data_IF_458481208311
#
_entry.id   IF_458481208311
#
_cell.length_a   1.000
_cell.length_b   1.000
_cell.length_c   1.000
_cell.angle_alpha   90.00
_cell.angle_beta   90.00
_cell.angle_gamma   90.00
#
_symmetry.space_group_name_H-M   'P 1'
#
loop_
_entity.id
_entity.type
_entity.pdbx_description
1 polymer ?
#
# COMPACT_ATOMS: atom_id res chain seq x y z
N UNK A 1 1.99 16.73 26.14
CA UNK A 1 1.01 15.02 25.47
C UNK A 1 1.59 14.88 24.49
N UNK A 2 2.19 13.50 24.20
CA UNK A 2 2.67 12.89 22.97
C UNK A 2 1.25 12.40 22.76
N UNK A 3 0.59 12.45 21.30
CA UNK A 3 -0.76 12.21 20.88
C UNK A 3 0.03 10.55 20.79
N UNK A 4 -1.36 9.92 21.93
CA UNK A 4 -1.04 8.37 22.33
C UNK A 4 -1.65 7.60 20.76
N UNK A 5 -2.26 7.91 19.44
CA UNK A 5 -2.45 7.37 18.67
C UNK A 5 -1.69 7.79 17.27
N UNK A 6 -0.83 7.39 17.61
CA UNK A 6 0.17 7.73 16.50
C UNK A 6 1.01 6.67 15.71
N UNK A 7 -0.50 5.72 14.56
CA UNK A 7 -0.22 4.92 13.88
C UNK A 7 0.66 5.44 12.56
N UNK A 8 1.90 5.24 12.16
CA UNK A 8 2.71 5.78 11.00
C UNK A 8 1.67 4.76 9.92
N UNK A 9 0.84 3.84 10.03
CA UNK A 9 0.12 2.76 9.34
C UNK A 9 -1.08 3.56 8.97
N UNK A 10 -2.10 4.34 9.53
CA UNK A 10 -3.37 5.02 9.21
C UNK A 10 -3.83 4.79 8.11
N UNK A 11 -4.62 4.70 7.20
CA UNK A 11 -4.90 5.26 5.84
C UNK A 11 -5.48 6.77 5.82
N UNK A 12 -5.87 6.90 6.97
CA UNK A 12 -6.78 8.11 7.26
C UNK A 12 -5.80 9.57 7.57
N UNK A 13 -5.06 9.80 6.50
CA UNK A 13 -4.46 11.12 6.90
C UNK A 13 -5.02 12.17 7.15
N UNK A 14 -4.48 12.94 8.10
CA UNK A 14 -5.17 14.38 8.36
C UNK A 14 -4.71 14.98 6.90
N UNK A 15 -5.36 16.27 7.06
CA UNK A 15 -5.18 17.32 6.12
C UNK A 15 -3.90 17.68 6.11
N UNK A 16 -3.02 18.04 6.41
CA UNK A 16 -1.49 17.80 6.77
C UNK A 16 -0.56 17.31 6.46
N UNK A 17 -1.02 15.91 6.90
CA UNK A 17 -0.47 14.71 6.27
C UNK A 17 -0.27 14.43 4.77
N UNK A 18 -1.65 14.94 4.49
CA UNK A 18 -1.99 14.20 3.14
C UNK A 18 -0.74 15.88 2.26
N UNK A 19 -0.81 16.91 2.69
CA UNK A 19 -0.17 17.83 1.78
C UNK A 19 1.06 17.54 2.38
N UNK A 20 1.79 16.99 3.26
CA UNK A 20 3.12 16.52 3.51
C UNK A 20 3.38 15.64 2.73
N UNK A 21 2.55 14.15 2.57
CA UNK A 21 2.92 13.52 1.30
C UNK A 21 3.06 13.84 -0.48
N UNK A 22 1.83 15.08 -0.52
CA UNK A 22 2.20 15.13 -1.55
C UNK A 22 3.35 16.07 -2.25
N UNK A 23 3.53 16.69 -1.27
CA UNK A 23 4.73 17.47 -1.24
C UNK A 23 6.13 17.03 -1.62
N UNK A 24 6.47 15.61 -1.40
CA UNK A 24 7.20 14.68 -1.28
C UNK A 24 7.41 13.96 -2.82
N UNK A 25 5.82 13.79 -3.29
CA UNK A 25 5.81 13.07 -4.48
C UNK A 25 6.65 13.21 -5.21
N UNK A 26 7.37 12.17 -6.28
CA UNK A 26 7.86 12.87 -7.56
C UNK A 26 6.79 12.49 -8.68
N UNK A 27 7.25 13.94 -9.56
CA UNK A 27 5.96 14.12 -10.49
C UNK A 27 6.68 13.25 -12.29
N UNK A 28 7.57 12.75 -12.39
CA UNK A 28 7.98 12.20 -13.22
C UNK A 28 8.57 11.13 -13.26
N UNK A 29 8.90 9.81 -14.18
CA UNK A 29 9.79 8.14 -14.07
C UNK A 29 10.93 9.22 -13.57
N UNK A 30 11.75 10.33 -14.11
CA UNK A 30 13.15 10.43 -13.43
C UNK A 30 13.73 10.53 -12.05
N UNK A 31 12.32 11.16 -11.41
CA UNK A 31 12.35 11.45 -9.82
C UNK A 31 11.91 10.34 -9.14
N UNK A 32 11.93 9.22 -9.92
CA UNK A 32 11.01 7.82 -8.79
C UNK A 32 12.26 7.51 -8.61
N UNK A 33 11.98 6.54 -7.69
CA UNK A 33 13.39 5.77 -7.21
C UNK A 33 13.01 4.92 -6.79
N UNK A 34 13.52 3.61 -7.01
CA UNK A 34 13.10 1.99 -7.36
C UNK A 34 12.35 1.24 -8.24
N UNK A 35 11.46 0.10 -8.11
CA UNK A 35 10.79 -0.42 -8.51
C UNK A 35 11.57 -0.64 -10.20
N UNK A 36 12.98 -0.72 -10.72
CA UNK A 36 13.37 -0.31 -11.92
C UNK A 36 12.54 -0.88 -13.33
N UNK A 37 12.22 -1.85 -13.20
CA UNK A 37 12.03 -3.11 -14.14
C UNK A 37 10.61 -2.26 -14.47
N UNK A 38 9.62 -1.22 -13.34
CA UNK A 38 8.88 -1.31 -13.74
C UNK A 38 7.79 -0.48 -14.23
N UNK A 39 8.99 0.69 -14.07
CA UNK A 39 9.45 2.28 -14.93
C UNK A 39 9.48 2.00 -15.60
N UNK A 40 10.85 1.09 -16.38
CA UNK A 40 11.29 1.22 -17.30
C UNK A 40 10.41 0.75 -18.65
N UNK A 41 9.34 -0.32 -18.20
CA UNK A 41 8.51 -1.17 -18.91
C UNK A 41 7.50 0.08 -18.99
N UNK A 42 6.86 1.39 -18.14
CA UNK A 42 6.00 1.93 -18.16
C UNK A 42 6.48 3.11 -18.69
N UNK A 43 7.79 3.68 -18.57
CA UNK A 43 8.20 4.42 -19.82
C UNK A 43 8.14 4.09 -21.06
N UNK A 44 8.54 3.29 -21.56
CA UNK A 44 8.40 2.91 -23.17
C UNK A 44 6.60 2.23 -23.65
N UNK A 45 5.88 1.77 -22.80
CA UNK A 45 4.63 1.91 -22.94
C UNK A 45 4.02 3.45 -23.35
N UNK A 46 4.36 4.47 -22.02
CA UNK A 46 3.89 5.64 -22.10
C UNK A 46 4.64 6.54 -23.49
N UNK A 47 6.06 6.46 -24.19
CA UNK A 47 6.48 6.59 -24.95
C UNK A 47 5.42 6.45 -26.42
N UNK A 48 4.99 5.38 -26.34
CA UNK A 48 4.60 5.03 -27.42
C UNK A 48 3.34 5.07 -27.89
N UNK A 49 2.34 5.03 -26.62
CA UNK A 49 1.04 5.49 -26.87
C UNK A 49 1.09 7.32 -26.74
N UNK A 50 2.47 8.21 -26.65
CA UNK A 50 2.37 9.45 -27.04
C UNK A 50 2.65 9.58 -28.53
N UNK A 51 3.71 8.45 -28.74
CA UNK A 51 4.23 8.38 -30.32
C UNK A 51 2.76 8.53 -31.33
N UNK A 52 1.80 7.12 -31.02
CA UNK A 52 0.70 6.91 -31.64
C UNK A 52 -0.60 7.90 -31.25
N UNK A 53 -0.32 8.61 -30.53
CA UNK A 53 -1.66 10.08 -30.37
C UNK A 53 -2.95 8.81 -29.37
N UNK A 54 -2.48 7.55 -28.77
CA UNK A 54 -3.61 7.24 -28.17
C UNK A 54 -3.79 7.40 -26.75
N UNK A 55 -5.25 6.68 -26.05
CA UNK A 55 -4.83 6.30 -24.34
C UNK A 55 -3.96 5.37 -24.23
N UNK A 56 -3.15 5.23 -23.50
CA UNK A 56 -1.77 3.73 -22.65
C UNK A 56 -2.98 2.87 -22.30
N UNK A 57 -3.00 1.79 -22.85
CA UNK A 57 -3.61 0.45 -22.58
C UNK A 57 -4.13 0.64 -20.83
N UNK A 58 -5.05 -0.32 -20.51
CA UNK A 58 -5.65 -0.06 -19.15
C UNK A 58 -4.49 -1.17 -18.29
N UNK A 59 -4.01 -0.29 -16.92
CA UNK A 59 -3.41 -0.63 -16.73
C UNK A 59 -3.21 -0.83 -14.74
N UNK A 60 -2.86 -2.05 -14.31
CA UNK A 60 -3.38 -3.12 -13.02
C UNK A 60 -1.85 -2.74 -12.41
N UNK A 61 -1.70 -1.97 -11.11
CA UNK A 61 -0.73 -1.88 -10.53
C UNK A 61 -1.21 -2.40 -9.10
N UNK A 62 -0.37 -3.87 -8.99
CA UNK A 62 -0.82 -4.54 -7.64
C UNK A 62 0.52 -4.91 -6.67
N UNK A 63 0.33 -4.81 -5.10
CA UNK A 63 1.00 -5.03 -4.07
C UNK A 63 0.95 -4.36 -3.38
N UNK A 64 2.14 -4.47 -2.07
CA UNK A 64 1.74 -4.46 -0.78
C UNK A 64 0.88 -2.68 -0.51
N UNK A 65 0.66 -2.04 0.81
CA UNK A 65 0.85 -0.60 0.34
C UNK A 65 1.57 -0.02 0.56
N UNK A 66 1.60 1.23 0.28
CA UNK A 66 2.75 2.30 0.61
C UNK A 66 3.59 2.21 -0.41
N UNK A 67 3.85 1.33 -1.41
CA UNK A 67 4.78 1.05 -2.53
C UNK A 67 4.69 2.33 -3.63
N UNK A 68 3.78 2.78 -4.08
CA UNK A 68 3.53 4.33 -4.74
C UNK A 68 2.92 3.84 -5.99
N UNK A 69 1.91 3.12 -5.76
CA UNK A 69 0.45 2.46 -6.85
C UNK A 69 0.10 4.03 -7.53
N UNK A 70 -0.49 4.71 -6.44
CA UNK A 70 -1.01 6.56 -6.88
C UNK A 70 -0.13 7.48 -7.17
N UNK A 71 1.30 7.31 -7.14
CA UNK A 71 2.47 8.17 -7.43
C UNK A 71 2.70 7.57 -8.75
N UNK A 72 2.94 6.69 -9.08
CA UNK A 72 2.84 5.92 -10.53
C UNK A 72 1.87 6.13 -11.58
N UNK A 73 0.66 5.89 -10.83
CA UNK A 73 -0.59 6.73 -11.42
C UNK A 73 -0.75 8.27 -12.24
N UNK A 74 -0.06 8.78 -11.44
CA UNK A 74 -0.14 10.11 -11.31
C UNK A 74 0.95 10.79 -12.63
N UNK A 75 2.14 10.03 -12.20
CA UNK A 75 3.42 10.37 -12.98
C UNK A 75 2.86 9.89 -14.44
N UNK A 76 2.15 8.81 -14.87
CA UNK A 76 1.71 8.05 -16.25
C UNK A 76 1.28 9.30 -16.68
N UNK A 77 -0.07 9.76 -16.09
CA UNK A 77 -0.62 10.86 -16.25
C UNK A 77 0.11 12.45 -16.85
N UNK A 78 1.16 12.50 -16.01
CA UNK A 78 1.88 13.81 -16.13
C UNK A 78 2.84 13.56 -17.41
N UNK A 79 3.36 12.44 -17.29
CA UNK A 79 3.88 12.17 -18.46
C UNK A 79 3.59 12.30 -20.03
N UNK A 80 2.22 11.29 -20.20
CA UNK A 80 1.07 11.46 -21.05
C UNK A 80 0.64 12.75 -21.33
N UNK A 81 0.90 13.68 -20.56
CA UNK A 81 0.17 15.26 -20.59
C UNK A 81 -1.11 15.28 -20.78
N UNK A 82 -1.73 14.87 -19.54
CA UNK A 82 -3.55 14.61 -19.57
C UNK A 82 -3.79 14.90 -18.59
N UNK A 83 -4.95 15.08 -18.19
CA UNK A 83 -6.25 14.71 -16.95
C UNK A 83 -5.96 13.99 -16.00
N UNK A 84 -5.81 13.72 -15.04
CA UNK A 84 -6.15 12.73 -13.80
C UNK A 84 -6.66 12.44 -12.91
N UNK A 85 -7.75 12.07 -13.31
CA UNK A 85 -9.15 12.07 -11.69
C UNK A 85 -8.73 10.22 -11.41
N UNK A 86 -9.00 10.57 -9.97
CA UNK A 86 -8.82 9.90 -8.60
C UNK A 86 -9.94 9.42 -8.23
N UNK A 87 -10.30 8.48 -8.04
CA UNK A 87 -11.35 7.77 -6.91
C UNK A 87 -10.97 6.16 -6.44
N UNK A 88 -11.79 5.63 -5.83
CA UNK A 88 -11.72 4.20 -4.87
C UNK A 88 -12.58 3.29 -5.30
N UNK A 89 -12.88 1.93 -5.15
CA UNK A 89 -13.65 1.22 -5.55
C UNK A 89 -14.79 1.42 -4.17
N UNK A 90 -14.36 1.80 -3.00
CA UNK A 90 -15.72 2.10 -1.98
C UNK A 90 -16.01 3.24 -2.17
N UNK A 91 -15.74 4.30 -3.21
CA UNK A 91 -16.71 5.68 -3.51
C UNK A 91 -17.55 5.39 -4.50
N UNK A 92 -17.23 4.72 -5.26
CA UNK A 92 -18.11 3.90 -6.54
C UNK A 92 -19.19 3.03 -6.35
N UNK A 93 -20.61 3.37 -5.32
CA UNK A 93 -20.99 2.23 -4.74
C UNK A 93 -22.57 1.81 -5.92
N UNK A 94 -22.70 2.65 -6.95
CA UNK A 94 -23.92 3.00 -8.02
C UNK A 94 -23.28 2.93 -9.13
N UNK A 95 -23.77 2.77 -10.51
CA UNK A 95 -23.09 2.43 -11.52
C UNK A 95 -23.27 4.11 -11.61
N UNK A 96 -24.60 4.93 -11.51
CA UNK A 96 -24.27 6.44 -11.33
C UNK A 96 -22.98 7.11 -10.84
N UNK A 97 -22.48 6.57 -9.93
CA UNK A 97 -21.19 6.97 -9.54
C UNK A 97 -20.06 7.15 -10.38
N UNK A 98 -20.11 6.08 -11.45
CA UNK A 98 -19.24 5.92 -12.43
C UNK A 98 -19.37 6.63 -13.77
N UNK A 99 -20.65 6.47 -13.83
CA UNK A 99 -21.03 7.07 -15.05
C UNK A 99 -20.60 8.02 -15.24
N UNK A 100 -20.66 9.61 -14.01
CA UNK A 100 -20.52 10.72 -13.52
C UNK A 100 -18.94 10.94 -13.59
N UNK A 101 -18.18 10.22 -13.49
CA UNK A 101 -16.54 10.20 -13.65
C UNK A 101 -16.09 10.17 -15.14
N UNK A 102 -16.79 8.81 -15.94
CA UNK A 102 -16.42 8.29 -16.97
C UNK A 102 -17.26 9.90 -18.43
N UNK A 103 -18.00 9.94 -18.05
CA UNK A 103 -18.54 11.18 -18.90
C UNK A 103 -17.79 12.77 -18.61
N UNK A 104 -17.46 12.42 -17.65
CA UNK A 104 -16.44 14.10 -17.05
C UNK A 104 -14.99 13.77 -17.52
N UNK A 105 -14.45 12.45 -18.13
CA UNK A 105 -12.49 12.28 -18.81
C UNK A 105 -13.06 13.01 -20.28
N UNK A 106 -12.07 13.83 -20.11
CA UNK A 106 -11.39 14.27 -21.79
C UNK A 106 -10.19 13.14 -22.17
N UNK A 107 -10.34 13.21 -23.91
CA UNK A 107 -9.75 12.64 -24.52
C UNK A 107 -8.36 12.15 -24.17
N UNK A 108 -8.21 10.93 -23.60
CA UNK A 108 -7.24 10.21 -23.45
C UNK A 108 -6.10 10.23 -21.98
N UNK A 109 -7.76 11.37 -20.92
CA UNK A 109 -7.32 11.08 -19.72
C UNK A 109 -7.05 9.88 -18.81
N UNK A 110 -6.63 9.62 -18.12
CA UNK A 110 -6.28 8.71 -16.96
C UNK A 110 -7.21 9.06 -15.80
N UNK A 111 -8.03 7.74 -15.68
CA UNK A 111 -8.78 7.53 -14.57
C UNK A 111 -8.16 6.42 -13.77
N UNK A 112 -8.19 6.88 -12.25
CA UNK A 112 -7.06 6.15 -11.56
C UNK A 112 -8.01 5.89 -10.20
N UNK A 113 -8.29 4.38 -10.18
CA UNK A 113 -9.13 3.56 -9.03
C UNK A 113 -8.70 3.03 -8.45
N UNK A 114 -8.38 3.33 -7.22
CA UNK A 114 -7.86 2.85 -5.41
C UNK A 114 -8.87 1.63 -5.01
N UNK A 115 -8.06 0.68 -4.76
CA UNK A 115 -8.61 -0.32 -4.12
C UNK A 115 -9.62 -0.89 -4.85
N UNK A 116 -9.38 -1.23 -6.72
CA UNK A 116 -10.41 -1.52 -7.30
C UNK A 116 -11.09 -3.04 -6.81
N UNK A 117 -10.68 -3.88 -6.08
CA UNK A 117 -11.37 -5.11 -6.01
C UNK A 117 -12.04 -5.14 -5.34
N UNK A 118 -12.59 -3.45 -4.71
CA UNK A 118 -13.50 -3.34 -3.43
C UNK A 118 -14.80 -2.83 -4.56
N UNK A 119 -15.28 -2.42 -5.75
CA UNK A 119 -15.95 -2.49 -6.62
C UNK A 119 -16.95 -3.59 -6.71
N UNK A 120 -18.33 -3.06 -6.70
CA UNK A 120 -19.41 -4.11 -6.29
C UNK A 120 -19.76 -4.44 -7.73
N UNK A 121 -20.16 -5.68 -8.02
CA UNK A 121 -20.04 -6.86 -9.29
C UNK A 121 -21.30 -5.79 -10.34
N UNK A 122 -22.06 -5.15 -9.44
CA UNK A 122 -22.92 -4.26 -10.82
C UNK A 122 -21.87 -3.54 -11.59
N UNK A 123 -20.88 -2.90 -10.51
CA UNK A 123 -20.20 -1.68 -10.87
C UNK A 123 -19.41 -1.93 -11.55
N UNK A 124 -18.97 -3.11 -11.43
CA UNK A 124 -17.55 -3.91 -12.22
C UNK A 124 -18.05 -4.09 -13.75
N UNK A 125 -19.05 -4.55 -13.54
CA UNK A 125 -19.89 -4.57 -15.10
C UNK A 125 -20.05 -3.52 -16.47
N UNK A 126 -20.23 -2.51 -15.33
CA UNK A 126 -20.75 -1.30 -16.19
C UNK A 126 -18.98 -0.57 -16.73
N UNK A 127 -18.16 -1.72 -15.75
CA UNK A 127 -16.39 -1.34 -16.21
C UNK A 127 -16.33 -1.87 -17.85
N UNK A 128 -16.90 -2.79 -17.64
CA UNK A 128 -16.02 -3.56 -18.40
C UNK A 128 -16.50 -3.10 -20.05
N UNK A 129 -17.57 -2.73 -19.94
CA UNK A 129 -18.44 -2.25 -21.29
C UNK A 129 -17.74 -0.59 -21.83
N UNK A 130 -17.22 0.16 -20.88
CA UNK A 130 -16.25 1.49 -20.52
C UNK A 130 -15.26 1.22 -21.12
N UNK A 131 -14.13 0.11 -20.31
CA UNK A 131 -13.15 -0.24 -21.06
C UNK A 131 -12.47 -0.94 -22.07
N UNK A 132 -13.71 -1.63 -22.66
CA UNK A 132 -13.38 -2.47 -24.17
C UNK A 132 -13.90 -1.31 -25.56
N UNK A 133 -15.39 -1.06 -25.23
CA UNK A 133 -15.38 -0.50 -26.17
C UNK A 133 -16.20 1.68 -26.02
N UNK A 134 -15.49 2.07 -24.91
CA UNK A 134 -15.81 3.06 -24.65
C UNK A 134 -17.12 3.60 -24.87
N UNK A 135 -18.43 2.76 -23.97
CA UNK A 135 -19.58 3.33 -23.84
C UNK A 135 -19.49 2.84 -22.50
N UNK A 136 -21.46 3.26 -22.43
CA UNK A 136 -21.88 2.69 -20.87
C UNK A 136 -23.57 3.03 -21.47
N UNK A 137 -23.79 1.65 -20.79
CA UNK A 137 -25.61 1.70 -20.87
C UNK A 137 -26.01 2.09 -19.32
N UNK A 138 -26.75 2.87 -19.45
CA UNK A 138 -27.21 3.77 -18.22
C UNK A 138 -29.25 3.04 -18.34
N UNK A 139 -29.75 2.11 -17.45
CA UNK A 139 -30.86 2.05 -16.98
C UNK A 139 -31.52 3.05 -16.70
N UNK A 140 -32.73 3.90 -17.31
CA UNK A 140 -33.52 4.99 -16.89
C UNK A 140 -34.41 4.38 -16.13
N UNK A 141 -34.77 3.13 -15.97
CA UNK A 141 -35.97 3.04 -15.69
C UNK A 141 -35.94 1.60 -15.41
N UNK A 142 -36.77 1.26 -13.89
CA UNK A 142 -37.40 -0.35 -13.38
C UNK A 142 -38.71 -0.75 -13.42
N UNK A 143 -38.66 -2.38 -14.43
CA UNK A 143 -40.03 -3.11 -14.64
C UNK A 143 -39.60 -3.21 -16.21
N UNK A 144 -40.68 -3.34 -16.39
CA UNK A 144 -41.03 -4.07 -18.27
C UNK A 144 -41.23 -2.81 -19.40
N UNK A 145 -40.85 -1.54 -18.90
CA UNK A 145 -40.64 -0.24 -19.63
C UNK A 145 -39.39 0.37 -19.48
N UNK A 146 -38.31 -0.54 -18.88
CA UNK A 146 -36.79 -0.06 -18.63
C UNK A 146 -36.50 0.16 -19.63
N UNK A 147 -35.43 1.61 -20.15
CA UNK A 147 -35.00 2.00 -21.27
C UNK A 147 -33.79 1.75 -20.45
N UNK A 148 -32.53 1.66 -21.86
CA UNK A 148 -31.56 1.91 -21.34
C UNK A 148 -30.66 2.91 -22.41
N UNK A 149 -30.24 4.11 -22.07
CA UNK A 149 -29.61 4.79 -22.68
C UNK A 149 -28.17 4.86 -22.81
N UNK A 150 -27.23 4.37 -24.00
CA UNK A 150 -25.57 4.49 -24.40
C UNK A 150 -25.25 5.76 -24.59
N UNK A 151 -24.35 5.46 -23.68
CA UNK A 151 -23.30 7.01 -23.68
C UNK A 151 -22.36 6.41 -23.79
N UNK A 152 -21.73 7.24 -25.16
CA UNK A 152 -20.27 7.12 -25.86
C UNK A 152 -19.30 8.08 -25.04
N UNK A 153 -18.41 7.54 -24.57
CA UNK A 153 -17.08 7.58 -23.60
C UNK A 153 -15.85 8.53 -24.69
N UNK A 154 -15.36 9.96 -24.32
CA UNK A 154 -14.05 9.78 -24.50
C UNK A 154 -13.09 8.56 -24.32
N UNK A 155 -12.36 8.18 -25.21
CA UNK A 155 -11.19 6.89 -25.18
C UNK A 155 -10.25 7.77 -24.02
N UNK A 156 -9.87 6.57 -22.84
CA UNK A 156 -9.16 6.90 -21.90
C UNK A 156 -8.65 5.99 -20.79
N UNK A 157 -7.21 5.77 -20.12
CA UNK A 157 -6.88 4.90 -19.78
C UNK A 157 -7.33 4.93 -18.54
N UNK A 158 -7.60 3.17 -18.08
CA UNK A 158 -7.94 3.20 -16.45
C UNK A 158 -6.93 2.82 -16.16
N UNK A 159 -6.21 3.06 -14.66
CA UNK A 159 -5.05 2.62 -13.68
C UNK A 159 -6.12 2.26 -12.59
N UNK A 160 -6.04 0.55 -12.50
CA UNK A 160 -6.47 -0.27 -11.46
C UNK A 160 -5.08 -0.06 -10.64
N UNK A 161 -5.60 -0.01 -9.18
CA UNK A 161 -4.84 -0.49 -8.11
C UNK A 161 -5.84 -1.05 -6.98
N UNK A 162 -4.81 -2.29 -6.32
CA UNK A 162 -4.82 -3.45 -5.93
C UNK A 162 -4.18 -3.53 -4.33
N UNK A 163 -4.16 -3.80 -3.25
CA UNK A 163 -3.67 -4.72 -2.51
C UNK A 163 -3.63 -6.13 -2.68
N UNK A 164 -4.68 -6.25 -3.23
CA UNK A 164 -5.59 -7.76 -3.23
C UNK A 164 -5.76 -8.32 -4.68
N UNK A 165 -4.91 -8.60 -5.53
CA UNK A 165 -5.05 -8.61 -6.88
C UNK A 165 -5.69 -10.34 -7.05
N UNK A 166 -5.28 -11.42 -5.97
CA UNK A 166 -6.52 -11.99 -6.17
C UNK A 166 -7.61 -12.05 -5.85
N UNK A 167 -8.51 -11.34 -5.75
CA UNK A 167 -9.90 -10.81 -5.29
C UNK A 167 -10.39 -9.80 -6.65
N UNK A 168 -9.77 -9.72 -7.47
CA UNK A 168 -10.12 -9.17 -8.48
C UNK A 168 -11.04 -10.31 -9.84
N UNK A 169 -11.93 -10.15 -10.28
CA UNK A 169 -12.62 -11.24 -11.20
C UNK A 169 -11.52 -11.22 -12.42
N UNK A 170 -11.82 -13.00 -12.77
CA UNK A 170 -11.32 -12.65 -14.13
C UNK A 170 -11.30 -12.34 -14.93
N UNK A 171 -12.74 -11.68 -15.70
CA UNK A 171 -12.85 -11.09 -16.42
C UNK A 171 -12.52 -9.08 -16.58
N UNK A 172 -12.29 -8.88 -15.13
CA UNK A 172 -11.48 -7.71 -14.89
C UNK A 172 -10.10 -7.38 -15.01
N UNK A 173 -9.46 -8.22 -14.35
CA UNK A 173 -8.18 -8.76 -14.56
C UNK A 173 -7.80 -8.73 -16.11
N UNK A 174 -8.53 -9.67 -17.17
CA UNK A 174 -8.17 -10.16 -18.45
C UNK A 174 -8.44 -8.65 -18.99
N UNK A 175 -8.96 -7.64 -18.91
CA UNK A 175 -9.14 -6.25 -19.12
C UNK A 175 -7.44 -5.41 -19.77
N UNK A 176 -7.43 -5.93 -18.41
CA UNK A 176 -6.23 -4.72 -18.41
C UNK A 176 -4.58 -5.22 -19.69
N UNK A 177 -4.28 -4.92 -20.27
CA UNK A 177 -3.13 -4.58 -21.15
C UNK A 177 -2.27 -4.70 -20.89
N UNK A 178 -1.88 -3.84 -19.36
CA UNK A 178 -0.58 -4.10 -18.59
C UNK A 178 -1.01 -4.33 -17.45
N UNK A 179 0.17 -4.62 -16.87
CA UNK A 179 0.15 -5.84 -15.35
C UNK A 179 1.19 -5.58 -14.47
N UNK A 180 1.35 -4.61 -13.60
CA UNK A 180 3.11 -4.32 -12.99
C UNK A 180 2.40 -4.80 -11.48
N UNK A 181 3.77 -5.47 -10.95
CA UNK A 181 3.39 -5.70 -9.69
C UNK A 181 4.65 -4.95 -8.55
N UNK A 182 4.02 -4.29 -8.29
CA UNK A 182 5.22 -3.48 -6.94
C UNK A 182 5.96 -4.60 -6.12
N UNK A 183 7.29 -4.28 -5.25
CA UNK A 183 7.95 -4.95 -4.24
C UNK A 183 8.27 -4.33 -3.54
N UNK A 184 8.65 -4.79 -2.54
CA UNK A 184 8.89 -4.03 -1.23
C UNK A 184 10.51 -3.50 -1.48
N UNK A 185 11.39 -2.27 -1.05
CA UNK A 185 12.43 -1.12 -1.52
C UNK A 185 13.28 -1.76 -0.76
N UNK A 186 14.38 -2.11 -1.49
CA UNK A 186 15.83 -2.29 -0.91
C UNK A 186 16.23 -1.23 0.04
N UNK A 187 16.63 -1.54 1.20
CA UNK A 187 17.29 -0.43 2.46
C UNK A 187 17.93 0.76 1.39
N UNK A 188 18.78 0.38 0.76
CA UNK A 188 19.24 1.70 -0.14
C UNK A 188 18.49 2.42 -1.14
N UNK A 189 17.64 1.89 -1.50
CA UNK A 189 16.92 2.63 -1.96
C UNK A 189 15.64 3.32 -1.13
N UNK A 190 15.47 3.17 -0.53
CA UNK A 190 15.13 3.54 0.49
C UNK A 190 15.70 4.71 1.21
N UNK A 191 16.92 4.73 1.49
CA UNK A 191 17.86 5.52 1.64
C UNK A 191 18.23 6.88 0.85
N UNK A 192 17.62 7.11 -0.53
CA UNK A 192 18.26 7.75 -1.01
C UNK A 192 17.06 8.63 -1.28
N UNK A 193 15.30 7.98 -1.65
CA UNK A 193 13.78 8.15 -1.27
C UNK A 193 14.32 9.29 0.33
N UNK A 194 14.48 8.51 1.32
CA UNK A 194 14.74 9.92 2.59
C UNK A 194 15.44 11.15 2.46
N UNK A 195 16.76 10.79 1.60
CA UNK A 195 17.94 12.12 1.29
C UNK A 195 16.99 13.19 0.51
N UNK A 196 16.52 12.69 -0.48
CA UNK A 196 15.63 13.36 -1.39
C UNK A 196 14.61 14.03 -0.57
N UNK A 197 14.10 13.28 0.58
CA UNK A 197 12.64 13.85 1.00
C UNK A 197 13.06 15.04 1.59
N UNK A 198 14.27 14.68 3.06
CA UNK A 198 14.75 15.43 3.38
C UNK A 198 15.48 16.85 2.69
N UNK A 199 15.81 16.89 1.66
CA UNK A 199 16.43 18.02 0.87
C UNK A 199 15.27 18.89 0.30
N UNK A 200 13.73 18.18 -0.20
CA UNK A 200 12.63 19.18 -0.16
C UNK A 200 12.14 19.51 1.23
N UNK A 201 12.07 18.68 2.16
CA UNK A 201 12.18 19.54 3.62
C UNK A 201 13.18 20.25 4.23
N UNK A 202 13.78 20.97 3.45
CA UNK A 202 14.97 21.55 3.92
C UNK A 202 15.70 21.17 5.07
N UNK A 203 16.04 20.02 5.73
CA UNK A 203 16.49 19.24 7.06
C UNK A 203 17.44 18.74 6.68
N UNK A 204 18.62 19.21 7.33
CA UNK A 204 19.71 18.37 6.99
C UNK A 204 19.52 17.11 7.85
N UNK A 205 19.98 16.00 7.22
CA UNK A 205 20.45 14.60 7.38
C UNK A 205 22.01 14.08 7.12
N UNK A 206 22.14 13.06 8.18
CA UNK A 206 23.73 12.54 7.81
C UNK A 206 23.03 11.26 7.02
N UNK A 207 24.52 10.69 6.29
CA UNK A 207 23.84 9.13 5.57
C UNK A 207 23.31 8.32 6.34
N UNK A 208 23.93 8.27 7.78
CA UNK A 208 24.32 6.95 8.53
C UNK A 208 22.77 7.21 9.31
N UNK A 209 21.96 8.43 8.99
CA UNK A 209 20.81 8.19 9.92
C UNK A 209 19.80 8.06 9.11
N UNK A 210 19.77 8.69 7.71
CA UNK A 210 19.43 8.07 6.67
C UNK A 210 18.94 6.72 6.23
N UNK A 211 20.15 6.10 6.59
CA UNK A 211 20.49 4.18 6.24
C UNK A 211 19.77 3.91 7.76
N UNK A 212 19.76 4.22 8.75
CA UNK A 212 19.55 4.05 10.47
C UNK A 212 17.44 3.85 9.98
N UNK A 213 17.15 4.95 9.32
CA UNK A 213 15.48 5.17 8.92
C UNK A 213 15.28 3.80 7.88
N UNK A 214 16.14 4.17 7.28
CA UNK A 214 15.47 3.17 5.82
C UNK A 214 15.87 1.52 5.80
N UNK A 215 16.34 1.22 7.08
CA UNK A 215 16.81 -0.16 7.76
C UNK A 215 15.05 -0.37 8.50
N UNK A 216 14.55 0.14 9.36
CA UNK A 216 13.07 0.67 9.61
C UNK A 216 12.00 1.03 8.73
N UNK A 217 12.27 1.10 7.85
CA UNK A 217 11.11 1.71 7.00
C UNK A 217 10.18 0.16 6.61
N UNK A 218 10.45 -0.67 6.91
CA UNK A 218 10.04 -2.09 6.40
C UNK A 218 9.52 -2.00 4.82
N UNK A 219 10.54 -1.76 4.30
CA UNK A 219 10.57 -1.84 2.61
C UNK A 219 9.51 -0.51 2.30
N UNK A 220 8.64 0.22 2.63
CA UNK A 220 7.98 1.18 2.30
C UNK A 220 8.53 2.23 2.28
N UNK A 221 8.27 2.97 0.92
CA UNK A 221 8.67 4.66 0.88
C UNK A 221 7.56 5.28 2.11
N UNK A 222 6.30 5.45 2.32
CA UNK A 222 5.03 5.87 3.00
C UNK A 222 5.92 5.56 4.23
N UNK A 223 6.52 4.40 4.75
CA UNK A 223 7.03 4.58 6.46
C UNK A 223 8.39 5.09 6.43
N UNK A 224 9.00 5.04 5.70
CA UNK A 224 10.57 5.98 5.39
C UNK A 224 9.96 7.17 5.74
N UNK A 225 9.17 7.61 4.61
CA UNK A 225 8.56 9.27 4.98
C UNK A 225 8.10 9.92 6.21
N UNK A 226 7.16 9.09 6.95
CA UNK A 226 6.29 9.21 8.02
C UNK A 226 7.60 8.91 9.31
N UNK A 227 8.36 7.84 9.28
CA UNK A 227 9.72 8.03 9.98
C UNK A 227 10.57 9.31 9.98
N UNK A 228 10.71 9.85 8.35
CA UNK A 228 11.72 10.93 8.67
C UNK A 228 10.88 12.15 8.85
N UNK A 229 10.04 12.36 8.83
CA UNK A 229 8.91 13.69 9.41
C UNK A 229 9.53 13.58 11.05
N UNK A 230 9.22 12.24 11.52
CA UNK A 230 8.95 12.02 13.41
C UNK A 230 10.58 12.45 13.77
N UNK A 231 11.23 11.92 13.33
CA UNK A 231 12.51 11.94 13.54
C UNK A 231 13.06 13.46 13.31
N UNK A 232 12.40 14.49 12.54
CA UNK A 232 12.81 15.68 12.02
C UNK A 232 12.42 16.13 13.37
N UNK A 233 10.76 16.24 13.66
CA UNK A 233 10.00 16.84 14.80
C UNK A 233 11.13 16.55 16.35
N UNK A 234 11.65 15.40 16.24
CA UNK A 234 12.67 14.98 17.21
C UNK A 234 14.12 16.00 17.57
N UNK A 235 14.46 15.91 16.15
CA UNK A 235 15.83 16.92 15.98
C UNK A 235 15.31 18.36 16.35
N UNK A 236 13.71 18.99 15.91
CA UNK A 236 14.05 20.70 16.02
C UNK A 236 13.68 20.76 17.31
N UNK A 237 13.09 19.70 18.27
CA UNK A 237 12.66 20.15 19.94
C UNK A 237 13.40 19.54 20.95
N UNK A 238 14.67 18.44 20.37
CA UNK A 238 15.75 17.84 21.38
C UNK A 238 16.82 17.94 20.87
N UNK A 239 17.00 18.22 19.78
CA UNK A 239 18.29 18.55 19.23
C UNK A 239 18.42 20.01 18.10
N UNK A 240 19.59 19.56 17.65
CA UNK A 240 20.08 21.22 16.98
C UNK A 240 19.37 21.48 14.86
N UNK A 241 18.15 20.46 14.80
CA UNK A 241 17.39 21.06 13.78
C UNK A 241 18.31 19.99 12.64
N UNK A 242 19.00 19.61 13.06
CA UNK A 242 20.10 18.49 12.09
C UNK A 242 19.86 16.79 12.41
N UNK A 243 18.96 16.47 11.74
CA UNK A 243 18.79 14.84 11.94
C UNK A 243 20.31 14.01 11.54
N UNK A 244 21.18 13.48 13.26
CA UNK A 244 22.03 12.44 12.65
C UNK A 244 21.76 11.00 13.56
N UNK A 245 22.54 10.20 13.63
CA UNK A 245 22.53 8.91 14.34
C UNK A 245 21.88 9.12 15.73
N UNK A 246 22.70 9.76 16.73
CA UNK A 246 21.97 10.27 18.13
C UNK A 246 20.24 10.02 18.14
N UNK A 247 20.09 11.69 17.68
CA UNK A 247 18.73 12.12 17.77
C UNK A 247 17.74 11.28 16.66
N UNK A 248 18.39 9.84 15.54
CA UNK A 248 17.12 9.50 15.31
C UNK A 248 17.30 8.31 16.23
N UNK A 249 18.22 7.76 16.93
CA UNK A 249 18.06 6.23 17.58
C UNK A 249 17.09 6.84 19.13
N UNK A 250 17.05 8.38 19.48
CA UNK A 250 16.33 8.55 20.43
C UNK A 250 14.93 8.62 19.84
N UNK A 251 14.47 9.03 18.51
CA UNK A 251 13.41 9.35 17.80
C UNK A 251 13.13 7.67 17.96
N UNK A 252 13.54 6.85 17.51
CA UNK A 252 12.90 5.57 17.38
C UNK A 252 12.66 4.83 18.24
N UNK A 253 13.50 4.93 19.25
CA UNK A 253 13.32 4.24 20.48
C UNK A 253 11.80 4.98 21.46
N UNK A 254 11.71 5.97 21.50
CA UNK A 254 10.45 7.10 21.78
C UNK A 254 9.59 6.42 20.75
N UNK A 255 9.54 6.14 19.78
CA UNK A 255 8.06 5.26 18.88
C UNK A 255 8.03 3.75 19.03
N UNK A 256 8.58 3.53 20.10
CA UNK A 256 8.90 2.15 20.33
C UNK A 256 9.24 1.25 18.78
N UNK A 257 9.73 1.77 18.11
CA UNK A 257 10.26 0.96 16.61
C UNK A 257 11.68 0.36 16.86
N UNK A 258 11.73 -0.99 16.93
CA UNK A 258 12.70 -1.74 17.08
C UNK A 258 13.91 -1.88 16.04
N UNK A 259 14.79 -2.57 16.15
CA UNK A 259 15.81 -2.91 15.01
C UNK A 259 15.11 -3.61 13.43
N UNK A 260 14.21 -4.26 13.74
CA UNK A 260 14.10 -4.74 12.98
C UNK A 260 12.52 -3.73 12.25
N UNK A 261 12.04 -2.48 12.43
CA UNK A 261 10.94 -1.86 12.70
C UNK A 261 9.72 -2.42 12.63
N UNK A 262 10.00 -3.17 13.85
CA UNK A 262 8.75 -3.86 14.48
C UNK A 262 8.17 -2.33 15.47
N UNK A 263 6.82 -2.28 15.07
CA UNK A 263 6.09 -0.97 16.17
C UNK A 263 5.15 -2.51 17.39
N UNK A 264 5.22 -1.27 17.95
CA UNK A 264 4.28 -2.00 19.74
C UNK A 264 3.07 -3.02 19.50
N UNK A 265 2.42 -2.93 17.90
CA UNK A 265 1.12 -3.34 17.81
C UNK A 265 2.14 -4.90 16.77
N UNK A 266 2.88 -5.12 16.45
CA UNK A 266 3.59 -6.24 15.87
C UNK A 266 4.05 -6.95 16.82
N UNK A 267 4.94 -6.15 18.07
CA UNK A 267 5.21 -7.01 19.32
C UNK A 267 4.06 -7.60 19.82
N UNK A 268 2.79 -7.27 20.04
CA UNK A 268 1.80 -7.49 20.56
C UNK A 268 1.41 -8.85 20.08
N UNK A 269 1.37 -8.73 18.46
CA UNK A 269 1.08 -9.74 17.82
C UNK A 269 1.81 -11.28 18.24
N UNK A 270 3.17 -11.01 17.85
CA UNK A 270 4.07 -12.03 17.89
C UNK A 270 3.83 -12.52 19.67
N UNK A 271 4.00 -11.62 20.44
CA UNK A 271 4.17 -12.00 22.03
C UNK A 271 2.27 -12.84 21.94
N UNK A 272 1.46 -11.97 21.99
CA UNK A 272 0.12 -12.85 21.60
C UNK A 272 0.11 -14.43 21.13
N UNK A 273 0.85 -14.27 20.01
CA UNK A 273 1.03 -15.74 19.70
C UNK A 273 1.65 -16.83 20.38
N UNK A 274 2.89 -16.06 20.72
CA UNK A 274 4.14 -16.94 22.14
C UNK A 274 3.62 -17.20 23.33
N UNK A 275 2.90 -16.48 23.85
CA UNK A 275 2.31 -16.07 25.42
C UNK A 275 1.12 -17.07 25.80
N UNK A 276 0.22 -16.48 24.64
CA UNK A 276 -1.51 -16.92 25.03
C UNK A 276 -1.86 -18.68 23.96
N UNK A 277 -0.63 -18.38 23.05
CA UNK A 277 -0.99 -19.96 22.15
C UNK A 277 0.28 -20.59 21.74
N UNK A 278 1.18 -20.50 22.78
CA UNK A 278 2.39 -21.58 22.48
C UNK A 278 3.00 -21.75 21.33
N UNK A 279 3.44 -20.40 20.98
CA UNK A 279 4.15 -19.96 19.54
C UNK A 279 2.78 -20.57 18.15
N UNK A 280 1.73 -20.62 18.30
CA UNK A 280 0.43 -21.20 17.24
C UNK A 280 0.64 -22.82 16.76
N UNK A 281 -0.78 -23.29 16.32
CA UNK A 281 -1.43 -22.67 15.29
C UNK A 281 -2.31 -21.71 15.63
N UNK A 282 -2.49 -20.40 15.17
CA UNK A 282 -4.06 -19.67 15.97
C UNK A 282 -4.64 -19.07 14.69
N UNK A 283 -5.73 -19.06 14.62
CA UNK A 283 -6.54 -18.12 13.63
C UNK A 283 -6.54 -16.84 13.74
N UNK A 284 -6.39 -16.04 12.45
CA UNK A 284 -6.48 -14.62 12.66
C UNK A 284 -7.22 -13.77 13.36
N UNK A 285 -8.67 -14.39 13.13
CA UNK A 285 -9.42 -13.60 13.91
C UNK A 285 -9.38 -14.09 15.83
N UNK A 286 -8.77 -15.22 16.21
CA UNK A 286 -8.60 -15.10 17.36
C UNK A 286 -6.72 -13.80 17.84
N UNK A 287 -5.86 -13.61 17.52
CA UNK A 287 -5.24 -12.99 17.46
C UNK A 287 -5.37 -11.57 17.31
N UNK A 288 -6.57 -11.23 16.31
CA UNK A 288 -6.75 -9.96 16.22
C UNK A 288 -7.85 -9.35 17.37
N UNK A 289 -8.76 -9.94 17.87
CA UNK A 289 -9.22 -10.17 18.93
C UNK A 289 -8.77 -10.28 20.98
N UNK A 290 -7.31 -10.85 20.54
CA UNK A 290 -6.71 -10.58 21.62
C UNK A 290 -6.03 -9.50 21.98
N UNK A 291 -5.57 -8.82 20.59
CA UNK A 291 -4.63 -7.51 20.66
C UNK A 291 -5.68 -6.66 20.57
N UNK A 292 -7.10 -6.90 20.77
CA UNK A 292 -8.22 -5.63 20.33
C UNK A 292 -7.88 -4.67 18.53
N UNK A 293 -7.77 -5.33 17.93
CA UNK A 293 -7.85 -4.88 16.30
C UNK A 293 -8.39 -5.80 15.63
N UNK A 294 -8.76 -5.45 14.57
CA UNK A 294 -9.57 -5.63 13.43
C UNK A 294 -9.13 -6.52 13.14
N UNK A 295 -9.63 -8.02 12.14
CA UNK A 295 -9.12 -8.82 11.72
C UNK A 295 -8.64 -8.83 10.24
N UNK A 296 -9.34 -7.66 9.76
CA UNK A 296 -9.12 -7.31 8.34
C UNK A 296 -7.45 -6.42 8.47
N UNK A 297 -7.30 -5.76 9.11
CA UNK A 297 -6.29 -4.71 9.39
C UNK A 297 -5.12 -5.02 9.64
N UNK A 298 -5.15 -6.86 10.94
CA UNK A 298 -4.14 -7.74 11.12
C UNK A 298 -3.60 -8.20 9.94
N UNK A 299 -4.38 -9.06 9.06
CA UNK A 299 -4.07 -9.53 7.71
C UNK A 299 -3.53 -8.69 6.40
N UNK A 300 -3.91 -7.07 6.60
CA UNK A 300 -3.24 -6.59 5.44
C UNK A 300 -2.32 -5.66 5.50
N UNK A 301 -2.38 -5.19 7.02
CA UNK A 301 -0.89 -4.28 7.14
C UNK A 301 -0.02 -4.78 7.96
N UNK A 302 -0.21 -5.59 9.17
CA UNK A 302 0.91 -6.32 9.78
C UNK A 302 1.36 -7.81 9.54
N UNK A 303 0.72 -8.51 9.27
CA UNK A 303 0.92 -9.84 8.69
C UNK A 303 1.98 -10.11 7.78
N UNK A 304 2.16 -9.06 6.84
CA UNK A 304 2.87 -9.60 4.95
C UNK A 304 4.12 -8.82 6.10
N UNK A 305 4.54 -8.40 6.31
CA UNK A 305 5.80 -7.64 6.87
C UNK A 305 6.04 -9.10 7.85
N UNK A 306 5.37 -9.30 8.85
CA UNK A 306 5.92 -10.27 9.30
C UNK A 306 6.17 -11.69 9.39
N UNK A 307 5.49 -12.23 8.02
CA UNK A 307 5.75 -12.78 6.97
C UNK A 307 7.54 -13.05 6.41
N UNK A 308 7.42 -11.71 5.43
CA UNK A 308 8.62 -11.43 4.68
C UNK A 308 9.78 -11.57 5.37
N UNK A 309 9.67 -11.02 6.80
CA UNK A 309 10.82 -10.76 8.13
C UNK A 309 11.22 -12.07 8.17
N UNK A 310 10.02 -13.00 8.56
CA UNK A 310 10.26 -14.13 8.86
C UNK A 310 9.94 -14.67 10.24
N UNK A 311 9.24 -13.42 10.68
CA UNK A 311 8.83 -13.85 12.23
C UNK A 311 7.45 -14.81 12.54
N UNK A 312 6.36 -14.22 11.30
CA UNK A 312 5.43 -15.48 11.57
C UNK A 312 5.86 -16.28 10.22
N UNK A 313 5.15 -17.66 9.82
CA UNK A 313 4.46 -18.33 8.82
C UNK A 313 2.80 -18.96 8.63
N UNK A 314 2.25 -18.94 7.64
CA UNK A 314 0.90 -19.31 7.21
C UNK A 314 0.98 -20.87 7.72
N UNK A 315 -0.05 -21.53 8.15
CA UNK A 315 -0.67 -23.18 7.87
C UNK A 315 -1.98 -23.35 7.40
N UNK A 316 -2.14 -24.23 7.04
CA UNK A 316 -3.55 -24.61 6.81
C UNK A 316 -4.66 -24.33 8.27
N UNK A 317 -3.75 -24.64 9.42
CA UNK A 317 -4.51 -24.63 10.81
C UNK A 317 -4.58 -22.78 11.26
N UNK A 318 -4.13 -21.93 10.56
CA UNK A 318 -3.45 -20.64 11.12
C UNK A 318 -1.95 -20.07 11.30
N UNK A 319 -1.67 -18.68 12.07
CA UNK A 319 -0.80 -18.60 12.06
C UNK A 319 0.35 -19.04 13.16
N UNK A 320 1.73 -19.36 12.66
CA UNK A 320 2.17 -19.65 13.90
C UNK A 320 3.92 -18.81 13.64
N UNK A 321 4.48 -18.24 15.06
CA UNK A 321 5.77 -18.34 15.14
C UNK A 321 6.83 -18.44 14.85
N UNK A 322 8.05 -18.64 14.18
CA UNK A 322 9.22 -18.77 13.80
C UNK A 322 10.24 -18.69 14.70
N UNK A 323 11.31 -19.66 14.77
CA UNK A 323 12.05 -19.32 16.10
C UNK A 323 13.17 -18.11 16.06
N UNK A 324 12.98 -17.11 15.11
CA UNK A 324 13.53 -15.75 14.53
C UNK A 324 12.61 -15.30 15.91
N UNK A 325 11.07 -15.19 15.56
CA UNK A 325 10.04 -14.60 16.56
C UNK A 325 10.69 -14.91 18.19
N UNK A 326 11.09 -16.11 18.80
CA UNK A 326 11.28 -16.52 20.06
C UNK A 326 12.78 -15.60 20.27
N UNK A 327 13.99 -15.83 19.27
CA UNK A 327 15.04 -15.30 19.64
C UNK A 327 15.07 -13.73 19.79
N UNK A 328 14.28 -13.13 19.11
CA UNK A 328 14.09 -11.80 18.95
C UNK A 328 13.52 -11.06 20.95
N UNK A 329 12.66 -11.58 20.92
CA UNK A 329 11.95 -11.87 22.42
C UNK A 329 13.12 -12.55 23.92
N UNK A 330 14.75 -12.85 22.83
CA UNK A 330 14.95 -13.95 24.18
C UNK A 330 14.67 -14.98 25.09
N UNK A 331 13.58 -15.87 24.05
CA UNK A 331 12.91 -16.80 24.35
C UNK A 331 13.25 -18.17 23.96
N UNK A 332 13.13 -19.37 24.57
CA UNK A 332 13.27 -20.52 23.84
C UNK A 332 11.99 -20.81 22.83
N UNK A 333 11.82 -21.60 21.65
CA UNK A 333 10.64 -22.01 21.00
C UNK A 333 10.05 -23.49 22.53
N UNK A 334 8.71 -23.22 22.17
CA UNK A 334 8.41 -24.16 22.94
C UNK A 334 8.44 -25.93 22.32
N UNK A 335 9.63 -26.16 23.11
CA UNK A 335 9.97 -27.26 22.88
C UNK A 335 8.84 -28.64 23.65
N UNK A 336 7.56 -28.37 22.83
CA UNK A 336 6.58 -29.67 23.24
C UNK A 336 6.67 -30.83 23.18
N UNK A 337 7.41 -31.51 24.07
CA UNK A 337 7.13 -33.34 24.00
C UNK A 337 4.86 -32.78 24.25
N UNK A 338 4.69 -33.51 22.97
CA UNK A 338 3.46 -33.93 22.70
C UNK A 338 3.83 -34.95 23.21
N UNK A 339 3.42 -35.19 24.04
CA UNK A 339 3.09 -36.67 25.20
C UNK A 339 1.71 -37.20 24.69
N UNK A 340 1.43 -37.54 23.48
CA UNK A 340 0.54 -38.51 23.13
C UNK A 340 -0.21 -38.84 24.35
N UNK A 341 -1.52 -38.07 24.62
CA UNK A 341 -2.18 -39.14 25.73
C UNK A 341 -1.75 -40.64 24.93
N UNK A 342 -1.37 -41.83 25.77
CA UNK A 342 -1.37 -43.26 25.68
C UNK A 342 -3.01 -43.55 25.22
N UNK A 343 -3.77 -43.68 24.27
CA UNK A 343 -5.26 -44.28 24.27
C UNK A 343 -5.02 -45.69 24.84
N UNK A 344 -4.27 -46.61 25.72
CA UNK A 344 -4.29 -47.66 26.33
C UNK A 344 -3.42 -47.37 28.00
N UNK A 345 -4.23 -47.06 28.69
CA UNK A 345 -4.27 -47.65 30.04
C UNK A 345 -6.01 -47.23 30.66
#
# INVERSE_FOLDING_TARGET
MIDEDFDIRKEQFSSSEKDFENALRPLSFSDFSGQQQVVENLQVFVEAAKFRGEPLDHTLLHGPPGLGKTTLSNIIANELGVGFKITSGPVLDKPGDLAGILTSLEKNDVLFIDEIHRLSPVVEEYLYSAMEDYRIDIMIDKGPSARSIQIDLNPFTLVGATTRSGLLTAPLRARFGINMHLQYYEPETLQRIIERSAGILRVPITKDAAAEISRRSRGTPRIANALLRRVRDFAQVKGSGRIDTEITKIALTALNIDKFGLDEIDNRILLTIIDKFRGGPVGITTIATAIGEDAGTVEEVYEPFLIMEGFIKRTPRGRMVTELAYRHFGRNPYTGNIMEPSLFE
#
